data_IF_130231614213
#
_entry.id   IF_130231614213
#
_cell.length_a   1.000
_cell.length_b   1.000
_cell.length_c   1.000
_cell.angle_alpha   90.00
_cell.angle_beta   90.00
_cell.angle_gamma   90.00
#
_symmetry.space_group_name_H-M   'P 1'
#
loop_
_entity.id
_entity.type
_entity.pdbx_description
1 polymer ?
#
# COMPACT_ATOMS: atom_id res chain seq x y z
N UNK A 1 2.67 21.49 -8.48
CA UNK A 1 1.69 20.14 -7.52
C UNK A 1 0.85 20.12 -8.81
N UNK A 2 0.24 19.08 -8.69
CA UNK A 2 -0.80 18.12 -9.61
C UNK A 2 -1.84 18.34 -9.34
N UNK A 3 -2.47 18.81 -10.00
CA UNK A 3 -4.52 19.39 -9.45
C UNK A 3 -5.43 18.26 -9.52
N UNK A 4 -5.68 17.91 -7.89
CA UNK A 4 -6.86 17.25 -7.86
C UNK A 4 -7.57 18.14 -7.38
N UNK A 5 -9.08 17.56 -7.25
CA UNK A 5 -10.53 18.64 -6.95
C UNK A 5 -10.45 17.89 -5.03
N UNK A 6 -10.86 18.93 -4.14
CA UNK A 6 -10.80 19.24 -2.98
C UNK A 6 -11.13 17.90 -2.62
N UNK A 7 -12.58 17.50 -2.78
CA UNK A 7 -13.17 16.14 -1.94
C UNK A 7 -12.49 14.91 -2.58
N UNK A 8 -11.37 14.78 -3.42
CA UNK A 8 -10.29 13.70 -4.21
C UNK A 8 -8.99 14.37 -2.78
N UNK A 9 -8.76 15.53 -2.75
CA UNK A 9 -7.51 15.70 -1.78
C UNK A 9 -7.91 14.87 -0.59
N UNK A 10 -9.48 15.30 0.09
CA UNK A 10 -9.84 14.90 1.34
C UNK A 10 -10.21 13.63 1.91
N UNK A 11 -10.38 12.71 0.51
CA UNK A 11 -10.33 11.49 0.42
C UNK A 11 -9.17 10.53 0.60
N UNK A 12 -8.65 11.06 -0.61
CA UNK A 12 -6.82 10.28 -0.18
C UNK A 12 -6.20 10.99 1.09
N UNK A 13 -5.98 11.89 1.76
CA UNK A 13 -5.87 12.43 2.71
C UNK A 13 -6.28 11.37 4.01
N UNK A 14 -7.69 11.05 4.31
CA UNK A 14 -8.24 10.11 5.14
C UNK A 14 -7.48 8.92 4.68
N UNK A 15 -7.83 8.10 3.81
CA UNK A 15 -7.05 6.49 3.73
C UNK A 15 -5.70 6.96 3.41
N UNK A 16 -4.91 7.46 3.20
CA UNK A 16 -3.69 7.59 3.25
C UNK A 16 -3.26 7.68 5.31
N UNK A 17 -4.13 8.63 5.75
CA UNK A 17 -3.97 8.42 7.57
C UNK A 17 -4.58 7.29 8.20
N UNK A 18 -5.50 6.47 7.24
CA UNK A 18 -5.62 5.24 7.74
C UNK A 18 -4.56 4.38 8.04
N UNK A 19 -3.94 3.97 6.56
CA UNK A 19 -2.87 3.24 6.50
C UNK A 19 -1.47 3.74 7.24
N UNK A 20 -1.42 5.30 7.85
CA UNK A 20 -0.21 5.29 8.23
C UNK A 20 -0.72 4.83 10.03
N UNK A 21 -2.05 5.18 10.47
CA UNK A 21 -2.88 4.58 11.84
C UNK A 21 -2.53 2.73 11.83
N UNK A 22 -2.49 2.35 10.73
CA UNK A 22 -2.08 0.51 11.00
C UNK A 22 -1.08 0.48 11.13
N UNK A 23 0.46 1.24 10.47
CA UNK A 23 1.70 1.31 10.49
C UNK A 23 1.99 1.57 12.08
N UNK A 24 1.61 2.68 12.80
CA UNK A 24 1.73 3.05 14.02
C UNK A 24 1.48 2.24 15.13
N UNK A 25 0.05 1.23 14.92
CA UNK A 25 -0.53 0.14 15.44
C UNK A 25 0.16 -1.29 15.49
N UNK A 26 0.72 -1.95 14.29
CA UNK A 26 0.69 -2.78 13.91
C UNK A 26 2.50 -3.20 13.42
N UNK A 27 2.98 -1.92 13.19
CA UNK A 27 4.41 -2.54 12.90
C UNK A 27 5.24 -3.01 14.35
N UNK A 28 5.14 -2.74 15.78
CA UNK A 28 5.77 -3.48 16.83
C UNK A 28 6.79 -2.95 16.68
N UNK A 29 7.59 -2.07 16.50
CA UNK A 29 9.01 -1.76 16.53
C UNK A 29 8.76 -0.22 17.13
N UNK A 30 9.77 0.87 17.60
CA UNK A 30 10.50 1.60 18.21
C UNK A 30 11.12 2.74 16.99
N UNK A 31 11.74 2.01 15.76
CA UNK A 31 12.05 2.63 15.02
C UNK A 31 11.22 3.59 14.01
N UNK A 32 11.67 4.51 13.55
CA UNK A 32 11.06 5.43 12.79
C UNK A 32 10.64 4.74 11.52
N UNK A 33 9.51 4.99 10.87
CA UNK A 33 8.60 4.70 9.95
C UNK A 33 9.10 6.04 8.85
N UNK A 34 9.02 5.71 7.44
CA UNK A 34 9.67 6.56 5.94
C UNK A 34 8.65 6.72 5.38
N UNK A 35 8.40 8.25 4.99
CA UNK A 35 7.20 8.50 3.93
C UNK A 35 8.31 9.77 3.08
N UNK A 36 7.79 9.18 1.97
CA UNK A 36 8.53 10.10 0.76
C UNK A 36 7.63 10.16 -0.34
N UNK A 37 7.62 11.48 -0.89
CA UNK A 37 6.50 12.10 -2.27
C UNK A 37 7.45 13.03 -3.17
N UNK A 38 7.49 11.82 -4.83
CA UNK A 38 8.24 12.80 -5.71
C UNK A 38 7.15 12.88 -6.61
N UNK A 39 6.94 14.15 -7.47
CA UNK A 39 6.30 14.45 -8.67
C UNK A 39 7.29 14.20 -9.72
N UNK A 40 7.22 13.63 -10.85
CA UNK A 40 7.43 13.65 -12.10
C UNK A 40 6.82 14.83 -13.04
N UNK A 41 6.92 15.32 -13.20
CA UNK A 41 6.23 16.22 -14.52
C UNK A 41 6.19 15.86 -15.49
N UNK A 42 7.04 15.40 -16.03
CA UNK A 42 7.27 14.53 -17.65
C UNK A 42 6.59 13.65 -17.91
N UNK A 43 6.73 12.76 -16.63
CA UNK A 43 5.55 11.29 -16.94
C UNK A 43 4.42 11.76 -16.74
N UNK A 44 4.15 12.81 -15.58
CA UNK A 44 2.40 13.26 -15.19
C UNK A 44 2.46 12.25 -14.11
N UNK A 45 3.62 11.55 -13.45
CA UNK A 45 3.05 10.70 -12.41
C UNK A 45 3.35 11.32 -11.03
N UNK A 46 2.65 10.88 -10.03
CA UNK A 46 3.13 11.31 -8.45
C UNK A 46 3.25 9.66 -7.39
N UNK A 47 4.74 9.66 -7.18
CA UNK A 47 4.83 8.51 -6.36
C UNK A 47 4.85 9.05 -4.61
N UNK A 48 4.30 7.95 -4.21
CA UNK A 48 4.80 8.51 -2.82
C UNK A 48 4.75 6.59 -2.03
N UNK A 49 5.88 6.71 -0.98
CA UNK A 49 5.93 5.67 -0.58
C UNK A 49 5.53 5.71 1.06
N UNK A 50 5.53 4.78 1.47
CA UNK A 50 5.68 4.75 2.98
C UNK A 50 5.94 3.47 3.30
N UNK A 51 6.92 3.34 4.56
CA UNK A 51 7.85 2.45 4.80
C UNK A 51 8.29 2.43 6.11
N UNK A 52 7.83 0.84 6.83
CA UNK A 52 8.09 0.74 8.45
C UNK A 52 9.08 -0.41 8.43
N UNK A 53 10.19 -0.38 9.58
CA UNK A 53 10.74 -1.17 9.71
C UNK A 53 10.13 -2.69 10.80
N UNK A 54 9.35 -3.09 11.34
CA UNK A 54 8.41 -3.35 12.19
C UNK A 54 8.35 -4.81 11.57
N UNK A 55 6.84 -5.76 12.19
CA UNK A 55 7.11 -7.03 12.23
C UNK A 55 6.20 -7.60 10.82
N UNK A 56 5.47 -6.74 9.47
CA UNK A 56 4.88 -6.31 8.74
C UNK A 56 4.11 -6.93 8.98
N UNK A 57 3.32 -7.52 7.63
CA UNK A 57 1.74 -7.86 7.62
C UNK A 57 1.17 -9.18 8.15
N UNK A 58 2.47 -9.79 8.08
CA UNK A 58 2.45 -11.44 8.04
C UNK A 58 1.67 -11.61 9.43
N UNK A 59 2.73 -11.64 10.64
CA UNK A 59 2.68 -11.42 12.26
C UNK A 59 1.24 -11.20 12.22
N UNK A 60 0.77 -9.79 12.65
CA UNK A 60 -0.52 -9.15 12.15
C UNK A 60 -1.82 -9.97 12.38
N UNK A 61 -1.34 -10.40 10.94
CA UNK A 61 -3.48 -11.06 10.29
C UNK A 61 -3.22 -12.41 10.64
N UNK A 62 -2.09 -13.37 10.50
CA UNK A 62 -2.04 -14.65 11.03
C UNK A 62 -2.83 -14.68 12.41
N UNK A 63 -2.06 -13.93 13.36
CA UNK A 63 -2.56 -14.04 14.76
C UNK A 63 -4.01 -13.95 14.88
N UNK A 64 -4.49 -13.05 14.20
CA UNK A 64 -6.55 -13.28 14.03
C UNK A 64 -6.91 -13.78 12.65
N UNK A 65 -6.10 -14.80 11.77
CA UNK A 65 -6.72 -15.55 10.65
C UNK A 65 -6.07 -16.09 10.64
N UNK A 66 -5.57 -17.75 11.72
CA UNK A 66 -4.45 -18.73 11.50
C UNK A 66 -4.86 -19.88 10.59
N UNK A 67 -6.27 -19.95 10.19
CA UNK A 67 -6.59 -20.55 9.07
C UNK A 67 -6.98 -20.39 7.88
N UNK A 68 -6.30 -19.08 7.88
CA UNK A 68 -6.74 -18.61 5.74
C UNK A 68 -5.40 -17.97 5.60
N UNK A 69 -4.72 -17.57 6.60
CA UNK A 69 -3.01 -16.14 6.27
C UNK A 69 -1.84 -17.71 6.85
N UNK A 70 -1.19 -18.12 5.48
CA UNK A 70 -0.40 -18.69 5.95
C UNK A 70 0.74 -18.69 5.27
N UNK A 71 0.68 -17.44 4.72
CA UNK A 71 2.27 -16.42 3.67
C UNK A 71 2.25 -15.09 4.01
N UNK A 72 3.49 -14.45 3.76
CA UNK A 72 3.22 -13.02 3.18
C UNK A 72 2.37 -12.50 2.39
N UNK A 73 2.59 -13.23 1.24
CA UNK A 73 1.64 -13.02 0.03
C UNK A 73 -0.09 -12.84 0.60
N UNK A 74 0.08 -14.24 1.21
CA UNK A 74 -1.84 -14.45 1.58
C UNK A 74 -2.00 -13.15 2.02
N UNK A 75 -1.49 -12.70 3.62
CA UNK A 75 -1.39 -11.60 4.19
C UNK A 75 -1.64 -10.13 3.31
N UNK A 76 -0.74 -10.03 2.30
CA UNK A 76 -0.58 -8.91 1.32
C UNK A 76 -2.56 -8.49 0.74
N UNK A 77 -2.99 -9.85 -0.09
CA UNK A 77 -3.88 -10.26 -0.28
C UNK A 77 -5.22 -9.80 0.61
N UNK A 78 -5.28 -10.46 1.94
CA UNK A 78 -5.93 -10.05 2.56
C UNK A 78 -6.35 -8.66 3.20
N UNK A 79 -5.19 -8.16 3.13
CA UNK A 79 -5.00 -6.65 3.52
C UNK A 79 -5.68 -5.96 2.07
N UNK A 80 -5.10 -6.02 1.17
CA UNK A 80 -5.88 -5.58 0.02
C UNK A 80 -7.14 -5.35 -0.31
N UNK A 81 -7.60 -6.59 0.11
CA UNK A 81 -9.06 -6.91 0.30
C UNK A 81 -10.25 -6.05 1.14
N UNK A 82 -9.49 -5.15 1.38
CA UNK A 82 -10.09 -3.98 2.42
C UNK A 82 -10.49 -4.79 3.91
N UNK A 83 -9.70 -6.02 4.66
CA UNK A 83 -10.36 -6.85 5.89
C UNK A 83 -9.61 -6.40 6.78
N UNK A 84 -10.55 -5.89 8.01
CA UNK A 84 -9.66 -5.28 9.09
C UNK A 84 -9.03 -5.96 10.42
N UNK A 85 -8.11 -5.84 10.83
CA UNK A 85 -7.79 -6.43 12.32
C UNK A 85 -8.36 -6.19 13.16
N UNK A 86 -9.04 -4.73 12.76
CA UNK A 86 -10.11 -4.21 14.18
C UNK A 86 -11.32 -5.09 14.82
N UNK A 87 -11.78 -5.69 15.51
CA UNK A 87 -12.96 -6.13 16.28
C UNK A 87 -13.51 -5.52 16.08
N UNK A 88 -14.07 -4.34 15.90
CA UNK A 88 -15.16 -3.58 16.35
C UNK A 88 -15.41 -2.22 14.95
N UNK A 89 -14.53 -2.34 13.88
CA UNK A 89 -14.50 -1.36 13.22
C UNK A 89 -14.91 -1.64 12.04
N UNK A 90 -15.64 -0.52 11.34
CA UNK A 90 -15.74 -0.04 9.88
C UNK A 90 -14.64 0.24 8.98
N UNK A 91 -12.90 0.47 9.85
CA UNK A 91 -11.87 0.37 9.49
C UNK A 91 -11.34 -0.80 8.56
N UNK A 92 -10.32 -0.54 7.45
CA UNK A 92 -9.99 -1.38 7.30
C UNK A 92 -9.60 -0.88 5.48
N UNK A 93 -10.96 0.18 5.09
CA UNK A 93 -10.75 1.05 3.80
C UNK A 93 -9.78 1.61 3.39
N UNK A 94 -8.81 1.88 3.60
CA UNK A 94 -8.16 2.91 3.41
C UNK A 94 -7.01 2.58 2.13
N UNK A 95 -6.36 1.80 2.15
CA UNK A 95 -5.11 0.63 1.86
C UNK A 95 -6.36 0.32 0.58
N UNK A 96 -7.61 -0.55 0.17
CA UNK A 96 -8.61 -0.98 -0.73
C UNK A 96 -9.09 0.13 -1.56
N UNK A 97 -9.31 1.54 -0.62
CA UNK A 97 -9.71 2.90 -1.22
C UNK A 97 -8.89 3.50 -2.41
N UNK A 98 -7.59 3.20 -1.89
CA UNK A 98 -6.30 3.89 -2.83
C UNK A 98 -6.30 2.78 -3.80
N UNK A 99 -5.92 1.56 -3.31
CA UNK A 99 -6.00 0.70 -4.86
C UNK A 99 -6.95 1.15 -5.68
N UNK A 100 -8.65 0.90 -5.29
CA UNK A 100 -9.61 1.18 -6.39
C UNK A 100 -9.27 2.46 -6.93
N UNK A 101 -8.74 3.25 -6.13
CA UNK A 101 -8.04 4.70 -6.80
C UNK A 101 -7.32 4.69 -8.10
N UNK A 102 -6.40 4.28 -7.78
CA UNK A 102 -5.27 3.61 -7.87
C UNK A 102 -5.74 2.59 -9.39
N UNK A 103 -6.05 1.79 -9.85
CA UNK A 103 -6.65 1.15 -10.48
C UNK A 103 -7.50 1.63 -11.44
N UNK A 104 -8.86 2.45 -11.00
CA UNK A 104 -8.91 3.20 -11.50
C UNK A 104 -8.87 4.37 -12.82
N UNK A 105 -7.85 5.07 -11.97
CA UNK A 105 -7.01 6.09 -12.83
C UNK A 105 -5.40 5.24 -13.33
N UNK A 106 -5.24 4.45 -13.69
CA UNK A 106 -4.32 3.82 -14.43
C UNK A 106 -3.23 4.21 -13.66
N UNK A 107 -3.14 4.25 -12.41
CA UNK A 107 -2.07 4.64 -11.37
C UNK A 107 -1.36 3.02 -11.25
N UNK A 108 -0.48 2.86 -9.95
CA UNK A 108 0.10 1.65 -9.12
C UNK A 108 -0.07 1.44 -7.75
N UNK A 109 0.03 0.17 -7.56
CA UNK A 109 0.21 -0.13 -6.08
C UNK A 109 0.84 -1.26 -5.81
N UNK A 110 2.45 -1.18 -4.95
CA UNK A 110 3.00 -1.76 -4.41
C UNK A 110 3.25 -2.33 -3.23
N UNK A 111 3.68 -3.40 -2.86
CA UNK A 111 3.25 -3.68 -1.42
C UNK A 111 4.68 -4.72 -0.85
N UNK A 112 5.45 -4.40 -0.29
CA UNK A 112 6.36 -5.17 -0.01
C UNK A 112 6.53 -5.64 1.63
N UNK A 113 7.04 -6.83 2.20
CA UNK A 113 6.53 -7.09 3.63
C UNK A 113 7.41 -8.80 4.05
N UNK A 114 8.42 -9.32 4.50
CA UNK A 114 8.90 -10.56 4.86
C UNK A 114 9.36 -10.91 3.33
N UNK A 115 9.18 -12.14 2.85
CA UNK A 115 9.31 -12.83 1.75
C UNK A 115 8.90 -12.54 0.80
N UNK A 116 7.51 -11.50 1.16
CA UNK A 116 6.73 -11.28 -0.68
C UNK A 116 6.84 -9.90 -0.61
N UNK A 117 6.28 -9.52 -2.33
CA UNK A 117 6.36 -8.41 -3.06
C UNK A 117 4.91 -8.60 -3.80
N UNK A 118 4.04 -7.82 -3.99
CA UNK A 118 3.10 -7.84 -4.55
C UNK A 118 2.93 -6.90 -5.10
N UNK A 119 2.32 -6.29 -6.90
CA UNK A 119 2.13 -5.11 -7.89
C UNK A 119 1.12 -5.53 -8.10
N UNK A 120 -0.06 -4.10 -8.08
CA UNK A 120 -1.50 -4.37 -8.93
C UNK A 120 -1.34 -4.32 -10.29
N UNK A 121 -0.03 -4.21 -10.83
CA UNK A 121 0.03 -4.06 -12.57
C UNK A 121 1.65 -4.26 -12.90
N UNK A 122 1.45 -4.89 -14.00
CA UNK A 122 3.24 -4.32 -14.48
C UNK A 122 3.51 -3.41 -15.40
N UNK A 123 3.70 -2.30 -14.68
CA UNK A 123 4.41 -1.17 -15.50
C UNK A 123 5.47 -1.49 -17.11
N UNK A 124 5.34 -1.11 -17.82
CA UNK A 124 6.15 -0.86 -18.81
C UNK A 124 7.46 0.04 -19.00
N UNK A 125 7.77 0.89 -18.20
CA UNK A 125 8.51 1.83 -18.19
C UNK A 125 9.28 2.08 -16.85
N UNK A 126 9.53 1.15 -15.37
CA UNK A 126 10.27 1.77 -14.44
C UNK A 126 9.86 -0.04 -13.84
N UNK A 127 10.89 -0.30 -13.51
CA UNK A 127 11.68 -1.45 -12.66
C UNK A 127 10.77 -2.38 -11.13
N UNK A 128 9.54 -2.41 -12.06
CA UNK A 128 8.34 -2.89 -11.01
C UNK A 128 7.99 -4.23 -11.38
N UNK A 129 8.02 -5.69 -10.58
CA UNK A 129 7.42 -6.83 -10.79
C UNK A 129 6.55 -6.70 -11.23
N UNK A 130 6.31 -8.06 -12.19
CA UNK A 130 4.95 -8.50 -13.16
C UNK A 130 4.09 -7.88 -11.86
N UNK A 131 2.73 -7.75 -12.62
CA UNK A 131 1.53 -7.73 -11.67
C UNK A 131 1.61 -9.60 -11.10
N UNK A 132 1.16 -9.15 -9.68
CA UNK A 132 0.54 -10.34 -8.86
C UNK A 132 1.90 -10.28 -7.83
N UNK A 133 1.76 -11.53 -7.07
CA UNK A 133 2.50 -12.38 -6.03
C UNK A 133 4.29 -12.06 -6.43
N UNK A 134 4.95 -11.87 -5.67
CA UNK A 134 6.61 -12.26 -6.15
C UNK A 134 6.65 -13.06 -4.86
N UNK A 135 8.22 -13.85 -4.74
CA UNK A 135 8.73 -13.82 -3.77
C UNK A 135 9.99 -13.58 -4.03
N UNK A 136 10.52 -12.78 -2.63
CA UNK A 136 11.70 -11.59 -2.31
C UNK A 136 12.94 -12.64 -1.90
N UNK A 137 13.90 -12.80 -2.77
CA UNK A 137 15.04 -13.43 -2.17
C UNK A 137 15.40 -13.39 -0.95
N UNK A 138 15.50 -12.11 -0.33
CA UNK A 138 15.57 -11.46 1.10
C UNK A 138 14.64 -11.27 1.66
N UNK A 139 14.26 -11.48 3.30
CA UNK A 139 13.19 -10.87 4.36
C UNK A 139 13.36 -9.64 3.64
N UNK A 140 12.53 -8.43 3.63
CA UNK A 140 12.33 -7.50 3.73
C UNK A 140 11.84 -7.11 5.40
N UNK A 141 12.37 -6.31 6.64
CA UNK A 141 11.79 -5.93 7.26
C UNK A 141 11.05 -4.92 7.50
N UNK A 142 9.69 -4.99 8.01
CA UNK A 142 8.08 -4.16 8.31
C UNK A 142 7.75 -4.41 6.77
N UNK A 143 7.14 -3.23 6.55
CA UNK A 143 6.12 -3.41 5.07
C UNK A 143 6.35 -1.78 4.46
N UNK A 144 6.66 -2.11 2.73
CA UNK A 144 7.27 -0.91 2.58
C UNK A 144 5.31 -0.75 1.24
N UNK A 145 4.80 0.45 1.16
CA UNK A 145 3.71 0.60 0.20
C UNK A 145 4.15 1.83 -0.56
N UNK A 146 4.16 1.36 -1.79
CA UNK A 146 4.21 2.52 -2.80
C UNK A 146 2.91 2.84 -3.50
N UNK A 147 2.24 4.14 -3.66
CA UNK A 147 1.89 4.18 -4.61
C UNK A 147 2.21 5.12 -5.52
N UNK A 148 1.76 4.94 -7.10
CA UNK A 148 1.60 5.42 -7.90
C UNK A 148 0.65 6.29 -8.74
N UNK A 149 0.69 7.70 -8.66
CA UNK A 149 -0.67 8.33 -9.08
C UNK A 149 -0.38 8.85 -10.36
N UNK A 150 -1.61 8.17 -11.55
CA UNK A 150 -0.93 9.25 -12.67
C UNK A 150 -1.94 10.21 -13.30
N UNK A 151 -1.58 11.14 -13.51
CA UNK A 151 -1.94 12.41 -13.93
C UNK A 151 -3.17 12.40 -14.73
N UNK A 152 -2.64 12.31 -15.45
CA UNK A 152 -3.44 11.66 -17.06
C UNK A 152 -4.99 11.85 -17.08
N UNK A 153 -4.99 11.16 -15.94
CA UNK A 153 -6.62 11.10 -15.31
C UNK A 153 -7.36 11.53 -14.37
N UNK A 154 -6.69 12.60 -13.43
CA UNK A 154 -6.45 13.28 -12.42
C UNK A 154 -7.44 14.89 -13.06
N UNK A 155 -7.43 15.34 -14.72
CA UNK A 155 -8.01 15.94 -14.73
C UNK A 155 -9.09 16.20 -15.91
N UNK A 156 -9.49 14.79 -15.69
CA UNK A 156 -10.94 14.68 -16.84
C UNK A 156 -11.89 14.66 -15.73
#
# INVERSE_FOLDING_TARGET
>A
MPHFSDNIKEKLIDDLTEVYANIDKHAETELPFFVCGQYYPVKGMIHFTISDLGVGFFKKINERQPDKIHSCGDAILWAIAGNSTKPDALGGSGLKNLHNYLDENQGGLQIYTGNAGWCSRTSKTSLIFPQGITDLRNNYIGATINLEFNKKTLLS
#
